data_IF_359887465653
#
_entry.id   IF_359887465653
#
_cell.length_a   1.000
_cell.length_b   1.000
_cell.length_c   1.000
_cell.angle_alpha   90.00
_cell.angle_beta   90.00
_cell.angle_gamma   90.00
#
_symmetry.space_group_name_H-M   'P 1'
#
loop_
_entity.id
_entity.type
_entity.pdbx_description
1 polymer ?
#
# COMPACT_ATOMS: atom_id res chain seq x y z
N UNK A 1 -5.90 28.67 5.48
CA UNK A 1 -4.67 28.62 4.85
C UNK A 1 -4.97 28.84 3.37
N UNK A 2 -4.35 29.65 2.20
CA UNK A 2 -4.90 29.53 0.91
C UNK A 2 -5.08 28.86 0.06
N UNK A 3 -3.63 27.33 0.37
CA UNK A 3 -3.69 25.87 -0.27
C UNK A 3 -4.78 25.02 -0.19
N UNK A 4 -5.33 25.40 1.14
CA UNK A 4 -6.71 24.21 1.13
C UNK A 4 -8.06 24.82 0.84
N UNK A 5 -8.18 25.99 -0.10
CA UNK A 5 -9.37 26.61 -0.21
C UNK A 5 -10.45 25.12 -1.36
N UNK A 6 -11.26 24.92 -0.98
CA UNK A 6 -11.86 24.08 -2.09
C UNK A 6 -11.61 22.24 -2.46
N UNK A 7 -10.80 22.17 -1.02
CA UNK A 7 -10.23 20.75 -0.85
C UNK A 7 -11.42 20.46 -0.07
N UNK A 8 -11.68 18.47 -0.29
CA UNK A 8 -12.75 18.33 0.43
C UNK A 8 -13.83 18.67 0.49
N UNK A 9 -14.38 19.66 0.13
CA UNK A 9 -15.72 20.59 -0.05
C UNK A 9 -15.66 21.91 1.30
N UNK A 10 -14.47 21.69 1.33
CA UNK A 10 -13.90 22.80 2.52
C UNK A 10 -13.60 22.12 4.09
N UNK A 11 -13.52 20.58 4.18
CA UNK A 11 -13.29 20.32 5.14
C UNK A 11 -11.75 19.75 5.25
N UNK A 12 -10.81 20.96 4.78
CA UNK A 12 -9.65 20.27 4.38
C UNK A 12 -8.82 19.94 6.07
N UNK A 13 -8.45 19.12 6.33
CA UNK A 13 -7.37 18.87 7.73
C UNK A 13 -6.34 19.75 7.75
N UNK A 14 -5.52 19.89 6.80
CA UNK A 14 -4.45 20.56 6.93
C UNK A 14 -4.17 22.01 7.90
N UNK A 15 -5.27 23.29 7.69
CA UNK A 15 -4.78 24.38 8.43
C UNK A 15 -4.92 24.02 9.62
N UNK A 16 -5.53 22.87 10.21
CA UNK A 16 -5.89 22.67 11.54
C UNK A 16 -4.68 21.66 12.24
N UNK A 17 -4.05 20.54 11.43
CA UNK A 17 -2.92 20.08 11.45
C UNK A 17 -1.30 20.99 11.46
N UNK A 18 -1.61 21.70 10.44
CA UNK A 18 -0.40 22.59 10.35
C UNK A 18 0.57 22.89 11.48
N UNK A 19 0.44 23.64 12.04
CA UNK A 19 0.78 24.37 13.33
C UNK A 19 1.21 23.28 14.23
N UNK A 20 0.30 22.23 14.42
CA UNK A 20 0.94 20.74 15.38
C UNK A 20 2.41 20.08 14.69
N UNK A 21 1.63 20.22 13.02
CA UNK A 21 3.10 19.67 12.63
C UNK A 21 4.53 20.23 12.53
N UNK A 22 4.49 21.86 12.69
CA UNK A 22 5.79 22.49 12.36
C UNK A 22 6.44 22.15 13.94
N UNK A 23 5.93 21.32 15.10
CA UNK A 23 6.38 21.19 16.44
C UNK A 23 6.68 19.60 16.29
N UNK A 24 6.75 18.54 14.67
CA UNK A 24 6.97 18.05 14.95
C UNK A 24 8.66 17.47 14.61
N UNK A 25 9.43 17.28 15.04
CA UNK A 25 10.86 17.15 14.45
C UNK A 25 11.32 15.98 13.22
N UNK A 26 10.59 14.88 13.62
CA UNK A 26 10.53 14.15 12.43
C UNK A 26 9.66 14.01 11.37
N UNK A 27 8.83 15.29 11.05
CA UNK A 27 8.35 16.24 10.19
C UNK A 27 9.11 16.62 9.15
N UNK A 28 8.95 16.21 7.76
CA UNK A 28 9.82 17.30 6.58
C UNK A 28 8.56 17.84 6.11
N UNK A 29 8.59 19.63 5.76
CA UNK A 29 7.69 19.86 5.21
C UNK A 29 8.35 20.67 3.91
N UNK A 30 7.95 20.40 2.88
CA UNK A 30 7.88 21.49 1.26
C UNK A 30 7.07 22.13 0.92
N UNK A 31 7.66 23.26 0.48
CA UNK A 31 6.74 24.03 0.30
C UNK A 31 7.20 24.79 -1.07
N UNK A 32 6.00 24.93 -2.12
CA UNK A 32 6.45 25.71 -3.40
C UNK A 32 5.92 27.05 -3.81
N UNK A 33 6.84 27.84 -3.73
CA UNK A 33 6.80 29.63 -3.80
C UNK A 33 6.76 29.65 -5.45
N UNK A 34 5.90 30.65 -5.81
CA UNK A 34 6.33 31.76 -7.12
C UNK A 34 6.47 33.42 -6.20
N UNK A 35 6.70 34.00 -7.50
CA UNK A 35 6.71 35.21 -7.11
C UNK A 35 4.94 36.14 -6.37
N UNK A 36 3.98 35.54 -6.65
CA UNK A 36 2.91 35.45 -6.08
C UNK A 36 2.29 34.46 -4.58
N UNK A 37 3.53 34.42 -3.91
CA UNK A 37 3.22 33.77 -2.71
C UNK A 37 3.55 31.93 -2.80
N UNK A 38 2.85 30.90 -2.17
CA UNK A 38 2.68 29.97 -1.78
C UNK A 38 1.85 29.17 -2.74
N UNK A 39 2.15 28.59 -3.79
CA UNK A 39 1.53 27.59 -4.89
C UNK A 39 1.64 26.11 -4.16
N UNK A 40 2.03 25.59 -3.42
CA UNK A 40 1.54 24.12 -3.46
C UNK A 40 2.53 23.89 -1.92
N UNK A 41 1.99 22.89 -1.50
CA UNK A 41 2.98 21.98 -0.01
C UNK A 41 2.40 20.83 -0.20
N UNK A 42 3.32 19.99 0.77
CA UNK A 42 3.40 18.46 0.60
C UNK A 42 4.50 18.89 2.38
N UNK A 43 3.48 17.50 2.89
CA UNK A 43 4.45 16.86 4.15
C UNK A 43 4.73 15.41 3.77
N UNK A 44 5.80 15.45 5.06
CA UNK A 44 6.16 14.03 5.32
C UNK A 44 6.46 13.63 6.46
N UNK A 45 5.92 12.48 7.52
CA UNK A 45 5.87 12.00 8.61
C UNK A 45 7.15 11.01 8.62
N UNK A 46 8.11 11.08 9.03
CA UNK A 46 9.16 9.92 9.38
C UNK A 46 9.06 9.43 10.67
N UNK A 47 8.67 7.95 10.64
CA UNK A 47 8.70 7.19 11.46
C UNK A 47 9.89 6.44 12.25
N UNK A 48 10.44 6.72 13.21
CA UNK A 48 11.93 5.79 13.24
C UNK A 48 11.32 4.91 14.95
N UNK A 49 11.35 4.14 14.49
CA UNK A 49 11.08 2.67 15.39
C UNK A 49 12.50 1.89 15.29
N UNK A 50 12.66 0.99 14.14
CA UNK A 50 13.89 0.21 14.34
C UNK A 50 14.13 0.65 12.46
N UNK A 51 13.11 1.23 11.68
CA UNK A 51 13.19 1.62 10.16
C UNK A 51 12.61 2.92 10.02
N UNK A 52 13.45 3.73 8.96
CA UNK A 52 12.45 4.95 8.76
C UNK A 52 11.18 4.91 8.02
N UNK A 53 9.94 5.02 7.93
CA UNK A 53 8.82 5.03 7.14
C UNK A 53 8.48 6.37 7.34
N UNK A 54 8.76 7.00 5.78
CA UNK A 54 8.16 8.35 5.37
C UNK A 54 6.83 8.10 4.92
N UNK A 55 5.93 8.89 5.84
CA UNK A 55 4.27 8.69 5.28
C UNK A 55 4.04 10.38 4.58
N UNK A 56 3.84 10.39 3.22
CA UNK A 56 3.68 11.93 2.31
C UNK A 56 2.24 12.07 2.82
N UNK A 57 1.78 13.28 3.65
CA UNK A 57 0.42 13.92 3.46
C UNK A 57 0.99 15.44 3.08
N UNK A 58 -1.21 14.97 3.02
CA UNK A 58 -1.19 17.12 2.85
C UNK A 58 -0.39 17.40 1.34
N UNK A 59 -0.84 16.96 0.22
CA UNK A 59 -0.22 17.30 -1.00
C UNK A 59 -1.41 18.36 -1.23
N UNK A 60 -1.28 19.67 -1.61
CA UNK A 60 -2.01 20.66 -1.69
C UNK A 60 -0.96 21.56 -2.82
N UNK A 61 -2.38 22.03 -3.47
CA UNK A 61 -1.72 22.85 -4.50
C UNK A 61 -3.14 24.37 -4.50
N UNK A 62 -2.51 25.45 -4.48
CA UNK A 62 -3.17 26.83 -4.08
C UNK A 62 -4.49 26.62 -5.49
N UNK A 63 -5.93 27.04 -5.13
CA UNK A 63 -7.14 26.90 -6.32
C UNK A 63 -6.32 27.46 -7.42
N UNK A 64 -6.02 28.54 -7.67
CA UNK A 64 -5.70 28.97 -8.69
C UNK A 64 -4.60 28.93 -9.46
N UNK A 65 -3.85 27.99 -9.21
CA UNK A 65 -2.68 27.47 -9.41
C UNK A 65 -3.08 25.69 -10.31
N UNK A 66 -3.67 25.53 -9.76
CA UNK A 66 -4.58 23.58 -9.96
C UNK A 66 -4.37 23.45 -11.95
N UNK A 67 -4.01 22.33 -12.23
CA UNK A 67 -4.07 21.98 -13.38
C UNK A 67 -2.72 22.25 -14.43
N UNK A 68 -1.81 22.72 -13.30
CA UNK A 68 -0.68 23.23 -14.39
C UNK A 68 0.52 22.36 -13.69
N UNK A 69 0.29 21.43 -13.48
CA UNK A 69 1.12 20.35 -13.01
C UNK A 69 2.28 20.67 -12.01
N UNK A 70 1.99 21.26 -10.76
CA UNK A 70 2.65 21.73 -9.76
C UNK A 70 3.03 20.43 -8.69
N UNK A 71 1.48 19.91 -8.43
CA UNK A 71 1.53 18.62 -7.60
C UNK A 71 2.81 17.43 -8.33
N UNK A 72 2.71 17.33 -9.55
CA UNK A 72 3.82 16.95 -10.03
C UNK A 72 5.34 16.75 -9.24
N UNK A 73 5.50 18.42 -9.91
CA UNK A 73 6.57 18.84 -9.43
C UNK A 73 7.01 18.76 -7.83
N UNK A 74 6.25 19.36 -7.20
CA UNK A 74 6.56 19.27 -5.77
C UNK A 74 6.68 17.81 -5.16
N UNK A 75 5.96 16.57 -5.65
CA UNK A 75 6.32 15.52 -5.17
C UNK A 75 7.46 14.89 -5.51
N UNK A 76 7.72 15.42 -7.10
CA UNK A 76 8.73 14.36 -7.44
C UNK A 76 10.24 15.06 -6.76
N UNK A 77 10.06 16.11 -6.80
CA UNK A 77 11.21 17.08 -6.24
C UNK A 77 11.43 16.55 -4.53
N UNK A 78 10.26 16.62 -3.99
CA UNK A 78 10.37 16.16 -2.71
C UNK A 78 10.98 14.59 -2.25
N UNK A 79 10.41 13.66 -3.14
CA UNK A 79 10.85 12.55 -3.53
C UNK A 79 12.34 12.41 -3.75
N UNK A 80 13.15 12.71 -4.66
CA UNK A 80 14.23 12.95 -4.92
C UNK A 80 15.28 13.14 -3.61
N UNK A 81 14.68 14.40 -2.96
CA UNK A 81 15.15 14.75 -1.65
C UNK A 81 15.59 13.60 -0.66
N UNK A 82 13.88 12.76 -0.62
CA UNK A 82 13.92 11.90 0.32
C UNK A 82 14.81 11.00 -0.11
N UNK A 83 14.93 10.28 -0.88
CA UNK A 83 15.63 9.20 -2.08
C UNK A 83 17.08 9.49 -1.68
N UNK A 84 17.49 10.62 -1.50
CA UNK A 84 18.97 11.29 -1.68
C UNK A 84 19.40 11.14 -0.22
N UNK A 85 18.39 11.87 0.94
CA UNK A 85 18.59 11.50 2.56
C UNK A 85 18.23 9.88 2.92
N UNK A 86 17.53 9.12 1.78
CA UNK A 86 16.84 7.71 2.79
C UNK A 86 17.19 7.21 1.47
N UNK A 87 18.44 6.67 1.03
CA UNK A 87 18.50 5.78 -0.30
C UNK A 87 17.58 4.14 -0.26
N UNK A 88 17.35 4.21 0.87
CA UNK A 88 17.11 2.57 0.86
C UNK A 88 15.23 2.48 0.90
N UNK A 89 14.49 2.77 0.25
CA UNK A 89 13.12 2.92 0.09
C UNK A 89 12.93 2.09 -0.61
N UNK A 90 12.07 0.90 0.25
CA UNK A 90 11.05 -0.42 -0.60
C UNK A 90 9.81 -0.28 -0.37
N UNK A 91 9.17 0.18 0.15
CA UNK A 91 7.72 0.44 -0.28
C UNK A 91 7.38 1.29 -0.71
N UNK A 92 5.58 1.15 -1.65
CA UNK A 92 4.78 1.87 -2.07
C UNK A 92 3.58 1.49 -1.73
N UNK A 93 2.83 3.39 -2.03
CA UNK A 93 1.98 3.27 -0.79
C UNK A 93 0.78 3.29 -2.60
N UNK A 94 0.19 3.24 -2.77
CA UNK A 94 -1.60 3.82 -3.78
C UNK A 94 -3.04 3.21 -3.19
N UNK A 95 -3.22 3.83 -3.06
CA UNK A 95 -4.63 4.72 -2.92
C UNK A 95 -6.01 4.32 -4.08
N UNK A 96 -6.76 3.84 -3.67
CA UNK A 96 -8.09 4.13 -4.62
C UNK A 96 -9.69 4.00 -3.70
N UNK A 97 -10.27 4.73 -4.81
CA UNK A 97 -11.76 4.97 -3.85
C UNK A 97 -12.52 4.30 -4.85
N UNK A 98 -13.10 3.81 -3.64
CA UNK A 98 -14.57 2.15 -4.06
C UNK A 98 -15.91 2.81 -3.56
N UNK A 99 -16.34 3.56 -4.35
CA UNK A 99 -17.75 4.77 -3.89
C UNK A 99 -18.95 3.20 -3.83
N UNK A 100 -19.52 3.45 -3.05
CA UNK A 100 -21.03 2.43 -2.62
C UNK A 100 -21.58 2.03 -3.81
N UNK A 101 -21.92 2.96 -5.34
CA UNK A 101 -22.72 2.84 -5.97
C UNK A 101 -21.99 2.06 -7.30
N UNK A 102 -20.60 2.71 -6.68
CA UNK A 102 -19.57 1.57 -8.28
C UNK A 102 -18.75 0.18 -7.54
N UNK A 103 -18.93 0.49 -6.24
CA UNK A 103 -18.09 -1.03 -5.75
C UNK A 103 -18.55 -2.43 -6.86
N UNK A 104 -20.02 -2.55 -7.19
CA UNK A 104 -19.90 -4.14 -7.64
C UNK A 104 -19.45 -3.97 -8.58
N UNK A 105 -19.12 -2.49 -9.87
CA UNK A 105 -18.65 -2.84 -10.79
C UNK A 105 -17.24 -3.00 -10.75
N UNK A 106 -16.40 -2.02 -10.08
CA UNK A 106 -14.96 -1.70 -9.43
C UNK A 106 -14.67 -3.33 -9.54
N UNK A 107 -15.05 -3.94 -8.48
CA UNK A 107 -15.08 -5.15 -8.14
C UNK A 107 -14.80 -6.63 -9.06
N UNK A 108 -15.96 -6.25 -9.86
CA UNK A 108 -16.46 -7.09 -11.30
C UNK A 108 -15.06 -6.74 -12.35
N UNK A 109 -14.76 -5.42 -12.16
CA UNK A 109 -13.49 -4.93 -13.28
C UNK A 109 -12.10 -6.04 -12.88
N UNK A 110 -11.87 -5.77 -11.39
CA UNK A 110 -10.91 -6.01 -10.39
C UNK A 110 -11.02 -7.75 -11.22
N UNK A 111 -12.02 -8.12 -10.71
CA UNK A 111 -11.83 -9.78 -10.75
C UNK A 111 -11.73 -10.14 -12.44
N UNK A 112 -12.04 -9.43 -13.37
CA UNK A 112 -12.01 -9.62 -14.39
C UNK A 112 -10.30 -9.51 -14.61
N UNK A 113 -9.63 -8.67 -14.31
CA UNK A 113 -8.35 -8.11 -14.83
C UNK A 113 -7.31 -9.48 -14.52
N UNK A 114 -7.48 -9.99 -12.43
CA UNK A 114 -7.12 -11.12 -12.23
C UNK A 114 -7.75 -12.51 -13.07
N UNK A 115 -8.70 -12.65 -13.73
CA UNK A 115 -8.46 -13.68 -14.63
C UNK A 115 -7.99 -13.56 -15.48
N UNK A 116 -7.80 -12.65 -16.15
CA UNK A 116 -6.83 -12.39 -17.53
C UNK A 116 -5.33 -12.60 -17.11
N UNK A 117 -4.80 -12.78 -15.85
CA UNK A 117 -3.74 -12.89 -15.43
C UNK A 117 -2.95 -14.28 -15.41
N UNK A 118 -3.97 -15.03 -15.41
CA UNK A 118 -3.95 -16.79 -15.50
C UNK A 118 -4.30 -17.15 -14.26
N UNK A 119 -4.40 -18.52 -14.22
CA UNK A 119 -5.02 -19.21 -13.12
C UNK A 119 -3.56 -19.55 -12.03
N UNK A 120 -3.37 -18.89 -10.93
CA UNK A 120 -2.52 -19.21 -9.72
C UNK A 120 -4.05 -19.99 -8.63
N UNK A 121 -3.28 -20.26 -7.50
CA UNK A 121 -3.76 -20.21 -6.37
C UNK A 121 -4.25 -19.54 -5.76
N UNK A 122 -5.29 -19.53 -5.54
CA UNK A 122 -6.03 -18.16 -4.66
C UNK A 122 -5.51 -18.13 -2.99
N UNK A 123 -5.58 -17.27 -2.51
CA UNK A 123 -5.32 -16.58 -1.33
C UNK A 123 -5.67 -17.52 -0.02
N UNK A 124 -5.41 -18.03 0.89
CA UNK A 124 -6.13 -18.86 1.56
C UNK A 124 -6.01 -17.60 2.77
N UNK A 125 -7.59 -17.46 3.62
CA UNK A 125 -7.40 -16.67 4.85
C UNK A 125 -7.02 -17.61 5.81
N UNK A 126 -5.89 -17.01 6.52
CA UNK A 126 -5.69 -17.81 7.86
C UNK A 126 -6.13 -17.65 9.00
N UNK A 127 -6.26 -18.82 9.76
CA UNK A 127 -6.99 -18.32 11.36
C UNK A 127 -5.39 -17.61 12.56
N UNK A 128 -6.04 -17.74 13.79
CA UNK A 128 -5.25 -17.41 14.55
C UNK A 128 -3.85 -18.13 15.28
N UNK A 129 -4.59 -19.94 14.69
CA UNK A 129 -3.69 -21.08 15.25
C UNK A 129 -2.76 -20.96 13.92
N UNK A 130 -3.26 -20.89 12.86
CA UNK A 130 -1.94 -20.91 12.06
C UNK A 130 -1.00 -19.74 11.38
N UNK A 131 -1.64 -18.25 12.04
CA UNK A 131 -0.92 -17.39 11.69
C UNK A 131 0.40 -17.67 12.62
N UNK A 132 0.04 -17.77 13.97
CA UNK A 132 1.05 -18.35 15.36
C UNK A 132 2.09 -19.15 14.67
N UNK A 133 1.45 -20.60 14.21
CA UNK A 133 2.03 -21.22 13.87
C UNK A 133 3.26 -20.94 12.62
N UNK A 134 3.00 -20.34 11.47
CA UNK A 134 3.72 -20.14 10.63
C UNK A 134 5.03 -19.08 11.13
N UNK A 135 4.34 -17.75 12.13
CA UNK A 135 5.61 -17.12 11.91
C UNK A 135 6.34 -17.76 13.32
N UNK A 136 6.43 -19.07 13.99
CA UNK A 136 6.82 -19.81 14.66
C UNK A 136 7.96 -20.42 14.01
N UNK A 137 7.33 -21.19 12.70
CA UNK A 137 8.32 -22.51 11.95
C UNK A 137 8.16 -22.27 10.40
N UNK A 138 7.33 -21.19 9.66
CA UNK A 138 7.32 -21.83 8.11
C UNK A 138 7.50 -20.25 7.63
N UNK A 139 7.41 -19.41 8.39
CA UNK A 139 7.62 -17.46 7.42
C UNK A 139 9.25 -17.78 7.77
N UNK A 140 9.70 -17.92 6.02
CA UNK A 140 11.39 -17.10 5.62
C UNK A 140 10.90 -15.74 6.47
N UNK A 141 10.97 -15.29 7.61
CA UNK A 141 11.02 -14.30 7.72
C UNK A 141 12.09 -13.33 7.44
N UNK A 142 13.37 -13.64 6.70
CA UNK A 142 14.32 -12.85 6.48
C UNK A 142 13.68 -12.78 4.87
N UNK A 143 13.11 -13.13 4.56
CA UNK A 143 12.69 -12.67 2.98
C UNK A 143 11.51 -12.06 3.09
N UNK A 144 10.37 -12.93 3.36
CA UNK A 144 9.22 -11.57 3.50
C UNK A 144 9.00 -10.36 4.43
N UNK A 145 9.89 -10.30 5.59
CA UNK A 145 10.23 -9.39 6.21
C UNK A 145 11.55 -9.06 6.81
N UNK A 146 12.25 -9.05 5.90
CA UNK A 146 13.56 -8.29 5.89
C UNK A 146 13.88 -7.34 7.25
N UNK A 147 14.89 -7.71 7.78
CA UNK A 147 14.40 -7.18 9.23
C UNK A 147 13.77 -7.69 10.46
N UNK A 148 12.97 -8.77 9.93
CA UNK A 148 12.04 -8.67 10.97
C UNK A 148 11.26 -7.70 11.28
N UNK A 149 10.58 -6.88 10.28
CA UNK A 149 9.91 -6.36 10.20
C UNK A 149 8.67 -6.29 9.29
N UNK A 150 7.37 -6.20 10.25
CA UNK A 150 6.37 -5.94 9.64
C UNK A 150 5.78 -4.64 9.78
N UNK A 151 4.71 -4.22 8.82
CA UNK A 151 4.25 -2.97 8.92
C UNK A 151 2.68 -3.44 8.59
N UNK A 152 1.82 -2.73 9.59
CA UNK A 152 0.49 -3.11 9.58
C UNK A 152 -0.16 -1.42 9.87
N UNK A 153 -0.80 -0.78 8.83
CA UNK A 153 -1.87 0.41 8.96
C UNK A 153 -0.62 1.59 9.62
N UNK A 154 0.08 1.51 8.55
CA UNK A 154 1.67 2.65 8.47
C UNK A 154 2.21 2.17 10.31
N UNK A 155 1.91 0.94 10.50
CA UNK A 155 2.63 1.24 12.06
C UNK A 155 3.71 0.18 11.83
N UNK A 156 4.90 -0.15 12.31
CA UNK A 156 5.67 -0.68 12.10
C UNK A 156 5.78 -1.63 13.85
N UNK A 157 6.28 -3.29 13.16
CA UNK A 157 6.22 -4.11 14.56
C UNK A 157 7.14 -5.45 14.21
N UNK A 158 7.91 -5.77 14.97
CA UNK A 158 8.75 -6.79 15.04
C UNK A 158 8.24 -8.27 14.64
N UNK A 159 8.65 -8.65 14.34
CA UNK A 159 8.06 -10.57 13.67
C UNK A 159 8.10 -11.38 15.07
N UNK A 160 8.03 -10.54 16.64
CA UNK A 160 8.08 -11.22 17.90
C UNK A 160 6.75 -11.43 17.81
N UNK A 161 6.08 -13.25 18.45
CA UNK A 161 5.39 -13.35 19.17
C UNK A 161 4.31 -12.37 19.63
N UNK A 162 4.68 -11.67 20.66
CA UNK A 162 4.38 -10.48 21.05
C UNK A 162 3.09 -9.80 20.56
N UNK A 163 3.88 -8.94 19.64
CA UNK A 163 3.56 -8.52 18.75
C UNK A 163 2.27 -8.78 17.60
N UNK A 164 3.19 -10.32 16.99
CA UNK A 164 1.96 -10.60 16.35
C UNK A 164 0.48 -11.03 17.43
N UNK A 165 0.43 -11.86 18.46
CA UNK A 165 -0.49 -11.79 19.12
C UNK A 165 -1.55 -10.40 19.14
N UNK A 166 -0.54 -9.25 19.89
CA UNK A 166 -1.06 -7.58 19.32
C UNK A 166 -1.98 -7.80 18.40
N UNK A 167 -1.52 -8.50 16.79
CA UNK A 167 -2.46 -7.74 15.52
C UNK A 167 -3.60 -9.10 15.66
N UNK A 168 -3.29 -10.03 16.00
CA UNK A 168 -4.03 -11.05 16.23
C UNK A 168 -5.51 -10.35 17.02
N UNK A 169 -5.66 -10.03 18.09
CA UNK A 169 -6.47 -9.24 18.79
C UNK A 169 -6.98 -7.68 18.02
N UNK A 170 -6.33 -7.25 16.81
CA UNK A 170 -6.63 -6.38 16.35
C UNK A 170 -7.75 -6.42 14.61
N UNK A 171 -7.92 -7.77 15.16
CA UNK A 171 -8.91 -8.40 14.16
C UNK A 171 -8.33 -7.25 12.31
N UNK A 172 -7.34 -7.88 12.03
CA UNK A 172 -6.59 -8.00 10.98
C UNK A 172 -7.14 -9.46 10.39
N UNK A 173 -7.28 -9.11 8.88
CA UNK A 173 -7.42 -10.01 7.93
C UNK A 173 -6.30 -10.57 7.62
N UNK A 174 -5.58 -11.80 7.72
CA UNK A 174 -4.50 -12.42 7.35
C UNK A 174 -4.73 -13.29 6.51
N UNK A 175 -3.85 -13.10 4.93
CA UNK A 175 -3.97 -14.18 3.73
C UNK A 175 -3.00 -13.78 3.02
N UNK A 176 -2.65 -15.72 2.95
CA UNK A 176 -1.15 -16.31 2.74
C UNK A 176 -1.33 -17.31 1.23
N UNK A 177 0.08 -17.27 0.64
CA UNK A 177 -0.12 -17.77 -0.53
C UNK A 177 0.77 -18.63 -0.56
N UNK A 178 1.31 -19.87 -0.61
CA UNK A 178 2.78 -20.50 -0.63
C UNK A 178 3.01 -19.94 -1.82
N UNK A 179 4.56 -20.34 -1.71
CA UNK A 179 5.27 -20.53 -3.32
C UNK A 179 5.14 -21.34 -4.01
N UNK A 180 4.77 -21.07 -5.21
CA UNK A 180 4.80 -21.96 -6.55
C UNK A 180 6.24 -22.36 -6.89
N UNK A 181 5.86 -23.63 -6.25
CA UNK A 181 7.09 -25.11 -6.98
C UNK A 181 6.87 -25.11 -7.95
N UNK A 182 8.15 -24.33 -9.22
CA UNK A 182 8.18 -24.52 -10.29
C UNK A 182 7.96 -25.75 -11.19
N UNK A 183 6.98 -26.51 -10.18
CA UNK A 183 6.30 -27.63 -11.22
C UNK A 183 4.56 -27.38 -11.75
N UNK A 184 4.96 -26.56 -12.68
CA UNK A 184 3.88 -26.77 -13.79
C UNK A 184 4.88 -28.00 -14.37
N UNK A 185 3.89 -28.95 -14.61
CA UNK A 185 3.82 -30.11 -15.68
C UNK A 185 3.66 -29.42 -17.17
N UNK A 186 4.62 -29.09 -17.64
CA UNK A 186 4.31 -28.85 -19.01
C UNK A 186 4.15 -29.82 -19.80
N UNK A 187 2.56 -30.26 -19.91
CA UNK A 187 1.84 -30.99 -21.18
C UNK A 187 2.58 -30.63 -22.18
N UNK A 188 3.48 -31.70 -22.90
CA UNK A 188 4.39 -31.43 -23.91
C UNK A 188 3.55 -31.11 -24.92
N UNK A 189 3.82 -29.52 -25.52
CA UNK A 189 3.17 -29.49 -26.93
C UNK A 189 4.41 -28.76 -27.66
N UNK A 190 5.82 -29.92 -28.18
CA UNK A 190 7.22 -29.35 -28.65
C UNK A 190 6.88 -28.76 -30.24
N UNK A 191 7.32 -27.38 -30.06
CA UNK A 191 7.46 -26.99 -31.07
C UNK A 191 8.82 -25.83 -30.35
N UNK A 192 9.75 -25.88 -31.63
CA UNK A 192 10.78 -25.24 -30.94
C UNK A 192 11.78 -24.34 -30.82
N UNK A 193 12.67 -23.32 -30.47
CA UNK A 193 13.61 -22.35 -29.95
C UNK A 193 12.79 -21.08 -29.14
N UNK A 194 13.22 -21.64 -28.03
CA UNK A 194 13.83 -20.17 -27.53
C UNK A 194 14.98 -20.71 -26.48
N UNK A 195 15.90 -20.39 -26.53
CA UNK A 195 16.84 -20.66 -25.32
C UNK A 195 16.53 -19.74 -24.23
N UNK A 196 16.28 -20.52 -23.43
CA UNK A 196 16.11 -20.26 -21.93
C UNK A 196 17.43 -20.55 -21.27
N UNK A 197 18.40 -19.75 -21.02
CA UNK A 197 18.99 -19.90 -19.93
C UNK A 197 18.78 -20.90 -18.47
N UNK A 198 18.65 -21.66 -18.36
CA UNK A 198 17.93 -22.25 -17.21
C UNK A 198 19.22 -21.70 -16.16
N UNK A 199 18.62 -20.67 -15.57
CA UNK A 199 19.54 -20.35 -14.28
C UNK A 199 19.66 -21.63 -13.07
N UNK A 200 20.35 -22.19 -12.62
CA UNK A 200 20.49 -22.92 -11.59
C UNK A 200 20.71 -22.15 -10.26
N UNK A 201 19.38 -22.03 -9.74
CA UNK A 201 19.36 -21.79 -8.34
C UNK A 201 18.08 -21.83 -8.42
N UNK A 202 17.46 -23.01 -8.12
CA UNK A 202 16.34 -23.71 -6.82
C UNK A 202 16.26 -22.22 -5.67
N UNK A 203 16.00 -21.33 -5.81
CA UNK A 203 15.52 -20.36 -4.93
C UNK A 203 14.15 -20.39 -4.75
N UNK A 204 13.16 -21.12 -4.05
CA UNK A 204 12.18 -21.22 -3.80
C UNK A 204 11.73 -20.24 -3.38
N UNK A 205 10.55 -18.97 -3.62
CA UNK A 205 10.31 -17.73 -4.32
C UNK A 205 9.37 -17.76 -2.57
N UNK A 206 9.97 -16.62 -2.12
CA UNK A 206 9.39 -16.70 -1.07
C UNK A 206 8.01 -16.65 -1.10
N UNK A 207 6.88 -17.22 -0.50
CA UNK A 207 5.33 -17.40 -0.59
C UNK A 207 5.05 -15.58 -0.19
N UNK A 208 3.29 -15.19 -0.29
CA UNK A 208 2.65 -13.95 -0.57
C UNK A 208 1.79 -13.71 0.82
N UNK A 209 2.16 -12.60 1.69
CA UNK A 209 1.40 -11.99 2.61
C UNK A 209 1.07 -10.99 2.69
N UNK A 210 -0.41 -10.89 2.73
CA UNK A 210 -1.71 -9.50 2.65
C UNK A 210 -2.00 -9.35 3.96
N UNK A 211 -2.10 -8.59 4.88
CA UNK A 211 -2.49 -7.96 6.00
C UNK A 211 -3.29 -6.63 5.72
N UNK A 212 -4.66 -7.15 6.12
CA UNK A 212 -6.10 -5.63 6.08
C UNK A 212 -6.39 -5.75 7.47
N UNK A 213 -6.62 -4.23 7.52
CA UNK A 213 -7.36 -4.07 8.92
C UNK A 213 -8.14 -4.12 8.94
N UNK A 214 -9.14 -3.85 9.81
CA UNK A 214 -10.40 -3.80 10.05
C UNK A 214 -10.99 -2.62 9.64
N UNK A 215 -12.19 -2.50 9.09
CA UNK A 215 -13.01 -1.07 8.36
C UNK A 215 -13.11 0.16 9.35
N UNK A 216 -12.54 1.02 9.36
CA UNK A 216 -12.44 1.97 10.28
C UNK A 216 -13.42 3.04 9.68
N UNK A 217 -14.45 3.95 10.85
CA UNK A 217 -15.41 5.07 9.68
C UNK A 217 -14.32 5.78 9.87
N UNK A 218 -14.12 6.54 8.95
CA UNK A 218 -13.56 8.35 8.77
C UNK A 218 -14.63 9.61 8.26
N UNK A 219 -14.26 10.55 9.18
CA UNK A 219 -15.16 12.43 9.19
C UNK A 219 -14.76 12.58 7.37
N UNK A 220 -13.94 11.68 6.66
CA UNK A 220 -14.00 12.54 5.49
C UNK A 220 -15.11 12.23 4.29
N UNK A 221 -16.10 12.10 5.05
CA UNK A 221 -17.72 11.96 4.11
C UNK A 221 -18.83 11.11 4.53
N UNK A 222 -19.65 11.25 4.69
CA UNK A 222 -20.84 9.92 5.20
C UNK A 222 -20.77 9.14 4.82
N UNK A 223 -20.69 8.06 5.68
CA UNK A 223 -20.64 6.72 5.52
C UNK A 223 -19.26 5.67 4.89
N UNK A 224 -18.28 6.73 5.28
CA UNK A 224 -16.55 6.87 4.74
C UNK A 224 -15.83 5.89 5.53
N UNK A 225 -15.35 4.49 4.41
CA UNK A 225 -14.74 3.72 5.58
C UNK A 225 -12.92 3.49 4.93
N UNK A 226 -12.58 3.39 5.77
CA UNK A 226 -10.82 3.13 5.28
C UNK A 226 -10.57 1.21 5.40
N UNK A 227 -9.68 1.32 4.80
CA UNK A 227 -8.94 -0.11 4.54
C UNK A 227 -7.89 0.32 3.91
N UNK A 228 -6.76 -0.54 5.03
CA UNK A 228 -5.20 -0.43 4.53
C UNK A 228 -4.77 -2.03 4.18
N UNK A 229 -4.02 -1.79 3.31
CA UNK A 229 -3.87 -3.44 2.84
C UNK A 229 -2.76 -3.27 3.10
N UNK A 230 -1.51 -4.16 3.67
CA UNK A 230 -0.27 -4.34 3.42
C UNK A 230 0.02 -5.64 2.66
N UNK A 231 1.20 -5.58 1.96
CA UNK A 231 1.56 -6.20 0.78
C UNK A 231 2.78 -6.88 1.27
N UNK A 232 3.18 -8.38 1.38
CA UNK A 232 4.73 -8.97 2.00
C UNK A 232 4.81 -9.54 0.46
N UNK A 233 5.98 -9.99 -0.39
CA UNK A 233 6.26 -10.76 -1.41
C UNK A 233 7.01 -10.11 -2.45
N UNK A 234 7.15 -10.36 -3.48
CA UNK A 234 7.45 -9.86 -4.77
C UNK A 234 6.50 -10.34 -6.00
N UNK A 235 5.83 -11.10 -5.95
CA UNK A 235 5.28 -11.36 -7.21
C UNK A 235 3.96 -11.17 -7.46
N UNK A 236 4.10 -10.06 -8.44
CA UNK A 236 2.59 -9.40 -8.87
C UNK A 236 1.67 -9.92 -9.11
N UNK A 237 1.07 -10.95 -9.96
CA UNK A 237 0.36 -12.00 -10.28
C UNK A 237 -0.33 -12.27 -8.60
N UNK A 238 0.06 -12.71 -7.88
CA UNK A 238 0.00 -13.06 -6.57
C UNK A 238 -0.31 -11.54 -5.61
N UNK A 239 -0.17 -10.71 -5.36
CA UNK A 239 -0.32 -9.22 -4.94
C UNK A 239 -1.90 -9.03 -5.93
N UNK A 240 -2.03 -9.36 -7.26
CA UNK A 240 -3.57 -8.76 -7.48
C UNK A 240 -5.02 -9.57 -6.88
N UNK A 241 -4.46 -10.66 -6.97
CA UNK A 241 -5.41 -12.08 -6.67
C UNK A 241 -5.65 -11.25 -4.52
N UNK A 242 -4.36 -11.68 -3.71
CA UNK A 242 -4.32 -10.87 -2.87
C UNK A 242 -5.10 -9.38 -2.26
N UNK A 243 -4.98 -8.67 -3.40
CA UNK A 243 -5.71 -7.36 -2.98
C UNK A 243 -7.34 -7.65 -3.28
N UNK A 244 -8.03 -8.37 -4.31
CA UNK A 244 -9.31 -8.90 -4.53
C UNK A 244 -9.63 -9.13 -3.82
N UNK A 245 -8.89 -10.40 -2.83
CA UNK A 245 -9.45 -11.13 -1.45
C UNK A 245 -9.51 -10.33 -0.60
N UNK A 246 -8.63 -9.30 -0.39
CA UNK A 246 -8.95 -8.51 1.04
C UNK A 246 -9.92 -7.19 0.74
N UNK A 247 -10.12 -7.04 -0.52
CA UNK A 247 -11.28 -6.11 -0.74
C UNK A 247 -12.66 -6.74 -0.67
N UNK A 248 -12.67 -8.12 -1.18
CA UNK A 248 -13.93 -8.99 -0.90
C UNK A 248 -14.06 -9.51 0.49
N UNK A 249 -13.41 -9.27 1.12
CA UNK A 249 -13.45 -9.64 2.59
C UNK A 249 -13.68 -8.71 3.31
N UNK A 250 -13.20 -7.19 2.97
CA UNK A 250 -13.99 -6.24 3.62
C UNK A 250 -15.30 -5.94 3.44
N UNK A 251 -15.33 -5.94 1.88
CA UNK A 251 -16.99 -5.29 1.89
C UNK A 251 -18.15 -5.89 2.22
N UNK A 252 -17.98 -7.55 2.44
CA UNK A 252 -18.98 -8.04 3.28
C UNK A 252 -19.15 -7.85 4.95
N UNK A 253 -17.73 -6.84 5.35
CA UNK A 253 -18.12 -6.29 6.98
C UNK A 253 -18.53 -4.99 6.71
N UNK A 254 -19.08 -4.21 5.35
CA UNK A 254 -19.25 -2.98 5.25
C UNK A 254 -20.61 -2.93 5.37
N UNK A 255 -21.08 -1.85 6.42
CA UNK A 255 -22.06 -0.88 6.59
C UNK A 255 -22.80 -0.99 5.11
N UNK A 256 -24.48 -1.15 5.08
CA UNK A 256 -25.25 -0.48 4.11
C UNK A 256 -24.96 0.70 3.85
N UNK A 257 -25.00 0.77 2.73
CA UNK A 257 -24.23 2.41 2.10
C UNK A 257 -22.81 3.14 2.00
N UNK A 258 -22.16 1.97 2.97
CA UNK A 258 -20.70 2.35 3.24
C UNK A 258 -19.77 2.36 1.74
N UNK A 259 -19.21 3.58 1.58
CA UNK A 259 -18.02 3.70 0.63
C UNK A 259 -16.98 3.09 1.61
N UNK A 260 -15.72 2.44 0.66
CA UNK A 260 -13.89 2.14 0.79
C UNK A 260 -13.38 3.22 0.40
N UNK A 261 -12.58 3.81 1.16
CA UNK A 261 -11.15 4.44 0.63
C UNK A 261 -10.10 3.34 1.29
N UNK A 262 -9.58 2.83 -0.05
CA UNK A 262 -8.39 1.32 0.14
C UNK A 262 -6.95 2.31 -0.11
N UNK A 263 -5.91 1.40 0.72
CA UNK A 263 -4.53 2.11 0.98
C UNK A 263 -4.18 1.07 0.33
N UNK A 264 -3.27 0.81 -0.38
CA UNK A 264 -2.55 -0.83 -0.64
C UNK A 264 -1.15 -0.32 -0.55
N UNK A 265 -0.15 -1.17 0.63
CA UNK A 265 0.90 -0.55 0.79
C UNK A 265 1.97 -2.19 0.30
N UNK A 266 2.67 -2.09 -0.18
CA UNK A 266 3.53 -2.75 -1.00
C UNK A 266 4.83 -2.44 -1.66
N UNK A 267 5.72 -3.53 -2.21
CA UNK A 267 6.93 -2.83 -2.61
C UNK A 267 7.19 -2.49 -3.42
N UNK A 268 7.96 -1.43 -4.17
CA UNK A 268 8.13 -0.51 -4.73
C UNK A 268 8.41 -0.75 -6.47
N UNK A 269 8.90 -2.39 -6.54
CA UNK A 269 8.68 -3.03 -8.01
C UNK A 269 7.61 -3.39 -8.19
N UNK A 270 6.34 -3.32 -7.50
CA UNK A 270 5.02 -3.71 -7.49
C UNK A 270 4.36 -2.31 -7.94
N UNK A 271 5.25 -1.76 -7.84
CA UNK A 271 3.86 -0.14 -8.19
C UNK A 271 3.55 0.06 -9.38
N UNK A 272 3.98 -0.43 -10.64
CA UNK A 272 3.55 0.00 -11.71
C UNK A 272 2.30 -0.81 -12.33
N UNK A 273 2.80 -2.05 -11.62
CA UNK A 273 1.87 -3.49 -12.17
C UNK A 273 0.47 -2.85 -11.67
N UNK A 274 0.40 -2.61 -10.20
CA UNK A 274 -0.74 -2.38 -9.20
C UNK A 274 -1.46 -1.14 -10.07
N UNK A 275 -0.33 -0.27 -10.35
CA UNK A 275 -0.86 1.34 -10.83
C UNK A 275 -1.76 0.72 -12.02
N UNK A 276 -1.47 0.14 -12.81
CA UNK A 276 -2.22 -0.30 -14.11
C UNK A 276 -3.29 -1.51 -13.76
N UNK A 277 -3.39 -2.28 -12.75
CA UNK A 277 -4.19 -3.28 -12.59
C UNK A 277 -5.29 -1.95 -11.59
N UNK A 278 -5.06 -1.08 -11.42
CA UNK A 278 -5.83 0.05 -10.73
C UNK A 278 -6.44 0.97 -11.90
N UNK A 279 -5.90 1.21 -12.94
CA UNK A 279 -6.25 1.73 -14.05
C UNK A 279 -7.98 2.17 -14.51
N UNK A 280 -8.14 3.30 -14.11
CA UNK A 280 -9.98 3.77 -14.23
C UNK A 280 -10.89 3.48 -12.92
N UNK A 281 -10.10 3.25 -12.14
CA UNK A 281 -10.47 3.25 -10.90
C UNK A 281 -10.10 4.74 -10.51
N UNK A 282 -11.35 5.46 -9.67
CA UNK A 282 -10.61 6.66 -8.91
C UNK A 282 -9.90 6.53 -7.97
N UNK A 283 -8.45 7.26 -8.50
CA UNK A 283 -7.28 7.05 -7.16
C UNK A 283 -8.01 8.34 -6.16
N UNK A 284 -7.58 8.26 -5.05
CA UNK A 284 -8.05 8.92 -3.50
C UNK A 284 -6.84 9.53 -3.05
N UNK A 285 -6.22 11.00 -3.23
CA UNK A 285 -5.71 11.39 -2.93
C UNK A 285 -5.16 11.89 -1.51
N UNK A 286 -5.35 10.79 -0.50
CA UNK A 286 -5.13 11.41 0.88
C UNK A 286 -3.84 11.14 1.46
N UNK A 287 -3.18 10.14 0.98
CA UNK A 287 -1.77 9.88 0.76
C UNK A 287 -1.08 9.63 -0.64
N UNK A 288 -0.14 10.47 -0.88
CA UNK A 288 1.13 10.15 -2.32
C UNK A 288 1.86 8.95 -2.54
N UNK A 289 2.37 8.80 -0.74
CA UNK A 289 3.41 7.54 -0.94
C UNK A 289 3.48 7.71 0.27
N UNK A 290 4.02 6.20 0.88
CA UNK A 290 4.20 5.94 1.87
C UNK A 290 6.01 5.15 1.18
N UNK A 291 7.04 5.60 2.29
CA UNK A 291 8.34 5.22 1.50
C UNK A 291 8.70 4.62 2.90
N UNK A 292 9.33 3.22 3.13
CA UNK A 292 10.00 2.38 3.94
C UNK A 292 11.33 2.28 3.98
N UNK A 293 11.67 2.71 5.04
CA UNK A 293 13.69 2.76 5.11
C UNK A 293 14.06 1.63 6.13
N UNK A 294 14.62 0.82 5.66
CA UNK A 294 15.25 -0.52 5.75
C UNK A 294 16.89 0.22 6.45
N UNK A 295 17.04 0.54 7.79
CA UNK A 295 18.42 0.73 8.48
C UNK A 295 18.74 -0.14 8.83
N UNK A 296 19.97 -0.69 8.47
CA UNK A 296 21.02 -2.11 9.26
C UNK A 296 21.29 -1.20 11.00
N UNK A 297 20.90 -2.19 11.46
CA UNK A 297 21.05 -1.79 12.99
C UNK A 297 22.60 -2.14 12.92
#
# INVERSE_FOLDING_TARGET
MSISGGIYNGLDYLPYMYHQWLTQPQRRMFLAKCNRGNVGFQSFLLMMVVVTAVVMQAARVAPQMRGRGIARVIKQLSYEILRSEYPAVTKALISMMLPNNELKNIIGLLRNRVKMAGERRQPTILNSEEVLTRFENQFNTNELFPKQLLIQNFVPFLTNRVNVELLLKSKVCWLYSESCDGKWDCQQTASASSLCTYNKYNRESPGFLSLGNSLVPVLLGDDMYVLTIDLFGNDPTVAKFHILQQLTEAIKMLPPGGSICCFCVMEENLRNEFSNFCKGIQPFHLFDYLVVIEHDL
#
